data_IF_468506733086
#
_entry.id   IF_468506733086
#
_cell.length_a   1.000
_cell.length_b   1.000
_cell.length_c   1.000
_cell.angle_alpha   90.00
_cell.angle_beta   90.00
_cell.angle_gamma   90.00
#
_symmetry.space_group_name_H-M   'P 1'
#
loop_
_entity.id
_entity.type
_entity.pdbx_description
1 polymer ?
#
# COMPACT_ATOMS: atom_id res chain seq x y z
N UNK A 1 18.52 0.55 26.94
CA UNK A 1 17.51 0.77 26.19
C UNK A 1 16.52 1.85 27.12
N UNK A 2 15.49 2.71 26.41
CA UNK A 2 14.67 3.16 27.55
C UNK A 2 13.22 2.23 27.46
N UNK A 3 12.12 2.76 29.07
CA UNK A 3 11.80 1.70 29.80
C UNK A 3 10.80 2.05 29.01
N UNK A 4 10.16 2.80 28.36
CA UNK A 4 8.71 3.09 27.99
C UNK A 4 8.87 4.33 26.50
N UNK A 5 8.17 4.06 25.60
CA UNK A 5 8.02 4.49 24.25
C UNK A 5 6.43 5.76 24.22
N UNK A 6 6.76 6.39 22.84
CA UNK A 6 5.64 6.51 22.41
C UNK A 6 4.23 6.11 21.25
N UNK A 7 3.07 6.13 21.55
CA UNK A 7 2.41 5.20 21.00
C UNK A 7 0.82 5.41 20.21
N UNK A 8 1.07 5.78 19.25
CA UNK A 8 -0.59 6.37 18.58
C UNK A 8 -1.67 5.13 18.39
N UNK A 9 -2.28 5.44 19.17
CA UNK A 9 -3.81 4.33 18.88
C UNK A 9 -5.11 5.01 18.43
N UNK A 10 -5.63 4.31 17.69
CA UNK A 10 -7.02 4.91 16.99
C UNK A 10 -8.03 4.34 17.20
N UNK A 11 -9.17 5.28 18.47
CA UNK A 11 -10.42 5.33 18.51
C UNK A 11 -11.67 4.63 18.15
N UNK A 12 -11.25 5.27 16.41
CA UNK A 12 -12.57 5.06 15.83
C UNK A 12 -13.74 6.57 16.32
N UNK A 13 -12.91 7.52 16.02
CA UNK A 13 -13.82 8.82 15.97
C UNK A 13 -13.24 10.13 14.97
N UNK A 14 -12.43 9.39 14.11
CA UNK A 14 -11.41 10.79 13.56
C UNK A 14 -10.26 11.72 15.08
N UNK A 15 -10.07 10.72 15.70
CA UNK A 15 -9.33 11.23 16.67
C UNK A 15 -7.83 10.59 16.82
N UNK A 16 -6.75 10.89 17.22
CA UNK A 16 -5.48 9.85 17.88
C UNK A 16 -5.25 10.22 19.37
N UNK A 17 -5.11 8.85 20.05
CA UNK A 17 -4.83 8.89 21.25
C UNK A 17 -3.03 8.68 21.03
N UNK A 18 -2.42 9.42 21.72
CA UNK A 18 -1.08 9.16 22.30
C UNK A 18 -1.18 8.56 23.37
N UNK A 19 -0.21 7.66 23.45
CA UNK A 19 -0.12 7.17 24.82
C UNK A 19 1.05 6.65 24.88
N UNK A 20 2.22 6.92 26.52
CA UNK A 20 3.52 5.83 26.69
C UNK A 20 3.24 5.03 27.16
N UNK A 21 3.72 3.89 27.32
CA UNK A 21 3.67 3.01 26.80
C UNK A 21 4.68 1.60 26.74
N UNK A 22 5.03 0.50 27.74
CA UNK A 22 6.11 -0.17 28.25
C UNK A 22 7.29 -0.14 26.84
N UNK A 23 8.19 0.08 26.13
CA UNK A 23 9.29 -0.58 25.28
C UNK A 23 8.74 -2.12 25.20
N UNK A 24 8.52 -2.56 24.74
CA UNK A 24 8.30 -4.34 24.54
C UNK A 24 9.46 -5.07 24.44
N UNK A 25 9.65 -6.42 24.74
CA UNK A 25 11.08 -7.59 24.81
C UNK A 25 10.28 -8.51 24.53
N UNK A 26 11.51 -8.46 22.78
CA UNK A 26 11.17 -9.52 21.71
C UNK A 26 11.29 -11.08 22.15
N UNK A 27 10.21 -12.30 22.35
CA UNK A 27 10.17 -13.53 22.08
C UNK A 27 10.92 -14.42 21.33
N UNK A 28 10.64 -15.85 21.48
CA UNK A 28 11.20 -16.39 20.57
C UNK A 28 10.75 -16.24 19.18
N UNK A 29 11.98 -16.21 18.72
CA UNK A 29 11.74 -15.56 16.82
C UNK A 29 10.56 -14.49 16.79
N UNK A 30 11.27 -13.53 17.68
CA UNK A 30 10.68 -11.99 17.32
C UNK A 30 11.63 -11.00 17.22
N UNK A 31 12.02 -9.88 16.81
CA UNK A 31 13.14 -8.99 16.90
C UNK A 31 12.07 -7.35 17.52
N UNK A 32 12.88 -6.79 18.20
CA UNK A 32 12.45 -5.61 18.83
C UNK A 32 12.70 -4.44 17.14
N UNK A 33 12.20 -3.84 16.51
CA UNK A 33 12.47 -2.54 15.56
C UNK A 33 12.59 -1.46 16.21
N UNK A 34 13.35 -0.16 16.30
CA UNK A 34 13.11 0.96 16.22
C UNK A 34 12.44 1.34 15.05
N UNK A 35 11.06 1.99 15.05
CA UNK A 35 10.76 2.66 13.82
C UNK A 35 11.01 3.72 13.28
N UNK A 36 11.58 3.77 12.31
CA UNK A 36 12.17 4.87 11.18
C UNK A 36 10.55 5.84 10.28
N UNK A 37 9.79 5.09 9.75
CA UNK A 37 9.09 5.34 9.12
C UNK A 37 7.66 4.69 8.77
N UNK A 38 6.66 4.97 9.34
CA UNK A 38 5.43 4.72 9.18
C UNK A 38 4.84 5.00 8.40
N UNK A 39 4.14 4.75 6.93
CA UNK A 39 3.13 5.33 6.04
C UNK A 39 1.89 5.26 6.21
N UNK A 40 0.51 6.04 6.07
CA UNK A 40 -0.66 5.97 6.18
C UNK A 40 -1.57 5.31 5.28
N UNK A 41 -2.07 4.33 5.36
CA UNK A 41 -3.29 3.74 4.02
C UNK A 41 -4.66 4.58 3.91
N UNK A 42 -4.85 4.42 3.37
CA UNK A 42 -6.59 4.60 3.11
C UNK A 42 -7.58 3.70 3.69
N UNK A 43 -7.20 2.29 3.78
CA UNK A 43 -7.61 1.83 4.82
C UNK A 43 -7.52 1.90 6.19
N UNK A 44 -6.46 2.41 6.51
CA UNK A 44 -6.15 3.17 7.98
C UNK A 44 -7.13 3.96 8.81
N UNK A 45 -7.37 4.98 7.55
CA UNK A 45 -8.38 6.02 7.45
C UNK A 45 -9.91 5.13 7.71
N UNK A 46 -10.45 4.41 6.08
CA UNK A 46 -11.81 4.27 6.09
C UNK A 46 -11.81 3.24 7.30
N UNK A 47 -11.08 2.26 7.92
CA UNK A 47 -11.82 1.25 8.45
C UNK A 47 -11.67 1.06 9.86
N UNK A 48 -10.50 2.53 10.75
CA UNK A 48 -10.05 2.45 11.82
C UNK A 48 -10.55 3.88 12.42
N UNK A 49 -9.60 5.13 11.89
CA UNK A 49 -9.61 5.94 11.82
C UNK A 49 -11.19 6.67 12.32
N UNK A 50 -12.03 7.19 11.26
CA UNK A 50 -12.98 7.50 11.57
C UNK A 50 -14.03 6.43 12.56
N UNK A 51 -14.41 5.25 12.19
CA UNK A 51 -15.19 3.98 12.73
C UNK A 51 -14.48 3.13 12.38
N UNK A 52 -14.26 2.17 13.58
CA UNK A 52 -13.87 0.53 13.55
C UNK A 52 -15.00 -0.27 12.78
N UNK A 53 -14.65 -0.53 11.33
CA UNK A 53 -15.40 -1.20 10.40
C UNK A 53 -15.02 -2.61 10.74
N UNK A 54 -15.49 -3.62 10.39
CA UNK A 54 -15.56 -4.89 10.99
C UNK A 54 -15.66 -5.35 12.55
N UNK A 55 -16.00 -6.61 13.09
CA UNK A 55 -16.53 -7.26 14.31
C UNK A 55 -15.26 -8.70 14.38
N UNK A 56 -15.32 -8.82 15.72
CA UNK A 56 -14.68 -9.94 15.72
C UNK A 56 -13.62 -10.65 15.40
N UNK A 57 -12.86 -11.33 14.82
CA UNK A 57 -11.09 -11.48 15.38
C UNK A 57 -10.42 -10.50 13.85
N UNK A 58 -11.31 -10.59 12.63
CA UNK A 58 -10.88 -9.43 11.85
C UNK A 58 -10.58 -8.39 12.08
N UNK A 59 -11.67 -7.57 12.99
CA UNK A 59 -11.98 -6.00 13.35
C UNK A 59 -10.58 -5.87 13.78
N UNK A 60 -10.44 -4.54 13.82
CA UNK A 60 -9.53 -3.88 14.65
C UNK A 60 -9.48 -3.79 15.81
N UNK A 61 -8.08 -4.38 17.28
CA UNK A 61 -8.07 -5.10 18.01
C UNK A 61 -7.87 -3.26 19.19
N UNK A 62 -7.73 -3.01 18.90
CA UNK A 62 -7.44 -1.66 20.14
C UNK A 62 -5.90 -1.33 20.19
N UNK A 63 -4.76 -1.84 19.08
CA UNK A 63 -3.51 -2.41 19.28
C UNK A 63 -2.99 -0.90 18.62
N UNK A 64 -1.86 -0.69 19.13
CA UNK A 64 -0.96 0.42 18.70
C UNK A 64 -1.11 0.38 16.87
N UNK A 65 -1.59 1.36 16.25
CA UNK A 65 -1.82 1.69 14.61
C UNK A 65 -0.68 1.85 13.91
N UNK A 66 -0.99 1.64 12.73
CA UNK A 66 0.28 2.01 11.48
C UNK A 66 0.40 0.29 11.05
N UNK A 67 0.14 -0.03 10.28
CA UNK A 67 0.45 -1.33 8.78
C UNK A 67 1.31 -1.48 7.65
N UNK A 68 1.97 -0.30 8.14
CA UNK A 68 2.99 0.01 6.85
C UNK A 68 4.73 0.33 7.53
N UNK A 69 4.98 -0.34 8.50
CA UNK A 69 6.43 -0.08 9.34
C UNK A 69 7.79 -0.23 8.61
N UNK A 70 8.77 0.49 8.84
CA UNK A 70 9.74 0.14 8.43
C UNK A 70 11.16 0.61 9.14
N UNK A 71 12.11 0.01 9.63
CA UNK A 71 12.97 0.54 10.62
C UNK A 71 14.13 -0.34 10.41
N UNK A 72 15.16 -0.36 11.93
CA UNK A 72 16.16 -1.01 11.89
C UNK A 72 16.01 -1.76 13.04
N UNK A 73 16.25 -2.83 13.43
CA UNK A 73 16.18 -4.06 14.32
C UNK A 73 17.51 -3.96 15.46
N UNK A 74 16.90 -3.48 16.66
CA UNK A 74 17.75 -3.46 17.63
C UNK A 74 17.70 -4.26 18.67
N UNK A 75 17.35 -5.45 18.47
CA UNK A 75 17.35 -6.56 19.41
C UNK A 75 16.26 -7.97 18.43
N UNK A 76 17.29 -8.82 18.32
CA UNK A 76 16.69 -10.17 17.89
C UNK A 76 16.31 -10.91 19.48
N UNK A 77 15.46 -11.94 19.49
CA UNK A 77 15.12 -12.01 20.75
C UNK A 77 15.70 -14.03 20.22
N UNK A 78 15.83 -14.54 21.12
CA UNK A 78 16.05 -16.06 20.86
C UNK A 78 15.42 -16.86 19.75
N UNK A 79 16.40 -17.69 19.03
CA UNK A 79 16.04 -18.08 18.30
C UNK A 79 15.99 -17.84 16.50
N UNK A 80 15.98 -16.16 16.78
CA UNK A 80 16.04 -15.44 15.84
C UNK A 80 17.44 -16.26 14.42
N UNK A 81 17.42 -16.24 13.36
CA UNK A 81 18.43 -16.71 12.73
C UNK A 81 19.15 -16.33 11.36
N UNK A 82 18.41 -15.37 10.84
CA UNK A 82 18.07 -14.35 9.38
C UNK A 82 18.59 -12.90 9.57
N UNK A 83 17.95 -12.52 11.00
CA UNK A 83 17.98 -11.36 10.83
C UNK A 83 18.97 -11.14 12.37
N UNK A 84 19.59 -9.81 12.67
CA UNK A 84 20.21 -9.54 14.01
C UNK A 84 20.20 -7.77 14.39
N UNK A 85 20.69 -7.70 15.13
CA UNK A 85 20.64 -5.44 15.28
C UNK A 85 21.24 -5.13 14.87
N UNK A 86 20.63 -4.09 14.10
CA UNK A 86 21.32 -3.29 13.14
C UNK A 86 20.36 -3.47 11.42
N UNK A 87 19.95 -4.42 11.53
CA UNK A 87 19.96 -4.73 10.09
C UNK A 87 18.66 -3.84 9.68
N UNK A 88 18.22 -3.34 8.67
CA UNK A 88 17.55 -2.56 8.04
C UNK A 88 16.20 -3.51 7.50
N UNK A 89 15.50 -3.12 8.16
CA UNK A 89 13.73 -4.21 7.58
C UNK A 89 12.40 -3.49 7.40
N UNK A 90 11.68 -3.93 6.71
CA UNK A 90 10.31 -4.09 6.09
C UNK A 90 9.84 -4.33 6.73
N UNK A 91 8.62 -4.14 7.54
CA UNK A 91 7.73 -5.46 8.21
C UNK A 91 6.24 -5.62 6.94
N UNK A 92 6.59 -7.05 6.64
CA UNK A 92 5.12 -7.29 5.81
C UNK A 92 4.17 -7.50 6.67
N UNK A 93 2.94 -6.69 6.41
CA UNK A 93 2.09 -6.72 7.67
C UNK A 93 1.29 -7.32 7.92
N UNK A 94 0.99 -8.58 7.15
CA UNK A 94 0.37 -10.01 7.51
C UNK A 94 1.39 -11.05 8.67
N UNK A 95 0.97 -11.23 9.51
CA UNK A 95 1.46 -12.16 10.35
C UNK A 95 0.63 -13.77 9.91
N UNK A 96 1.36 -14.95 9.58
CA UNK A 96 0.33 -15.79 9.20
C UNK A 96 0.90 -17.15 10.08
N UNK A 97 0.78 -18.56 9.73
CA UNK A 97 0.80 -19.59 10.64
C UNK A 97 2.52 -20.33 9.68
N UNK A 98 2.55 -19.74 8.95
CA UNK A 98 3.95 -20.28 8.07
C UNK A 98 4.03 -21.74 7.44
N UNK A 99 2.89 -22.18 7.86
CA UNK A 99 3.06 -23.69 7.41
C UNK A 99 1.84 -24.61 7.01
N UNK A 100 0.58 -23.76 6.54
CA UNK A 100 0.15 -23.50 5.64
C UNK A 100 0.37 -23.68 4.32
N UNK A 101 -0.23 -24.24 3.20
CA UNK A 101 0.38 -24.28 2.02
C UNK A 101 0.39 -22.68 1.06
N UNK A 102 -0.69 -22.08 1.71
CA UNK A 102 -0.47 -20.21 0.99
C UNK A 102 0.36 -19.52 1.68
N UNK A 103 0.92 -19.87 3.42
CA UNK A 103 2.25 -19.21 3.95
C UNK A 103 3.38 -19.63 3.58
N UNK A 104 3.44 -20.96 3.18
CA UNK A 104 4.91 -21.43 2.31
C UNK A 104 4.99 -20.95 0.97
N UNK A 105 3.76 -20.43 0.17
CA UNK A 105 3.68 -19.88 -0.49
C UNK A 105 3.95 -18.40 -0.68
N UNK A 106 4.44 -18.13 0.71
CA UNK A 106 4.48 -15.90 0.46
C UNK A 106 3.11 -15.71 1.07
N UNK A 107 2.09 -16.42 0.55
CA UNK A 107 0.69 -14.96 1.00
C UNK A 107 0.40 -15.77 2.55
N UNK A 108 0.24 -14.74 3.47
CA UNK A 108 0.65 -15.20 4.55
C UNK A 108 -1.10 -14.15 5.08
N UNK A 109 -1.72 -13.37 4.00
CA UNK A 109 -2.81 -13.25 3.82
C UNK A 109 -3.74 -13.70 3.37
N UNK A 110 -3.80 -15.01 3.21
CA UNK A 110 -4.57 -16.32 2.87
C UNK A 110 -4.19 -17.46 3.77
N UNK A 111 -3.65 -16.71 5.07
CA UNK A 111 -3.09 -17.83 5.99
C UNK A 111 -4.98 -18.54 6.15
N UNK A 112 -5.37 -19.53 6.32
CA UNK A 112 -6.22 -20.68 6.75
C UNK A 112 -6.27 -20.67 8.48
N UNK A 113 -5.28 -20.05 8.73
CA UNK A 113 -5.70 -20.00 10.89
C UNK A 113 -6.13 -19.03 11.44
N UNK A 114 -7.08 -19.15 11.75
CA UNK A 114 -7.75 -17.87 12.50
C UNK A 114 -6.98 -17.33 13.59
N UNK A 115 -6.32 -18.42 14.46
CA UNK A 115 -5.39 -18.17 15.26
C UNK A 115 -4.23 -17.42 14.84
N UNK A 116 -3.79 -17.58 13.73
CA UNK A 116 -2.18 -17.10 13.70
C UNK A 116 -2.28 -15.96 12.77
N UNK A 117 -3.36 -15.78 11.59
CA UNK A 117 -3.18 -14.80 10.94
C UNK A 117 -3.65 -13.58 11.64
N UNK A 118 -2.71 -12.68 11.59
CA UNK A 118 -2.83 -11.43 12.10
C UNK A 118 -2.36 -10.31 11.60
N UNK A 119 -2.67 -9.24 11.23
CA UNK A 119 -2.33 -7.94 10.71
C UNK A 119 -1.69 -6.49 12.15
N UNK A 120 -0.55 -6.27 11.67
CA UNK A 120 0.55 -5.61 12.57
C UNK A 120 -0.64 -4.05 12.02
N UNK A 121 -0.66 -3.40 13.62
CA UNK A 121 -1.82 -2.40 13.49
C UNK A 121 -3.18 -2.33 13.07
N UNK A 122 -4.08 -3.78 13.34
CA UNK A 122 -5.03 -3.49 13.44
C UNK A 122 -5.15 -4.90 14.50
N UNK A 123 -4.89 -6.05 14.53
CA UNK A 123 -4.96 -7.23 15.52
C UNK A 123 -3.42 -7.25 16.35
N UNK A 124 -2.64 -7.01 16.08
CA UNK A 124 -1.31 -7.19 16.90
C UNK A 124 -0.67 -5.34 16.67
N UNK A 125 -0.08 -4.77 17.65
CA UNK A 125 0.39 -3.75 17.50
C UNK A 125 1.55 -3.43 16.25
N UNK A 126 1.30 -2.36 15.85
CA UNK A 126 1.92 -2.06 14.75
C UNK A 126 3.16 -0.80 14.67
N UNK A 127 3.10 -0.19 13.70
CA UNK A 127 4.38 1.10 13.30
C UNK A 127 4.67 2.27 13.90
N UNK A 128 3.42 3.08 14.49
CA UNK A 128 2.64 4.01 14.75
C UNK A 128 2.93 4.39 15.99
N UNK A 129 4.74 3.86 16.78
CA UNK A 129 5.08 3.84 17.80
C UNK A 129 7.00 4.02 17.49
N UNK A 130 7.53 3.96 19.01
CA UNK A 130 8.71 4.44 18.48
C UNK A 130 9.64 2.78 18.33
N UNK A 131 9.11 2.07 19.03
CA UNK A 131 8.97 0.52 18.76
C UNK A 131 7.95 -0.32 18.37
N UNK A 132 8.35 -1.40 17.69
CA UNK A 132 7.54 -2.72 17.36
C UNK A 132 8.20 -4.00 17.35
N UNK A 133 7.40 -4.64 17.78
CA UNK A 133 7.79 -5.96 17.43
C UNK A 133 6.86 -6.94 16.74
N UNK A 134 8.03 -7.39 15.91
CA UNK A 134 7.83 -8.16 14.41
C UNK A 134 8.66 -9.98 14.37
N UNK A 135 7.62 -10.60 14.00
CA UNK A 135 8.58 -12.09 13.54
C UNK A 135 9.23 -11.82 12.48
N UNK A 136 10.14 -12.84 12.60
CA UNK A 136 11.41 -12.73 11.90
C UNK A 136 11.08 -13.27 10.79
N UNK A 137 9.90 -14.06 10.62
CA UNK A 137 9.55 -14.00 9.26
C UNK A 137 8.72 -13.37 8.50
N UNK A 138 7.99 -12.17 9.16
CA UNK A 138 7.75 -11.60 8.59
C UNK A 138 7.88 -10.15 8.03
N UNK A 139 9.70 -10.20 8.15
CA UNK A 139 10.41 -9.76 7.88
C UNK A 139 11.34 -9.29 6.38
N UNK A 140 10.95 -8.32 5.68
CA UNK A 140 11.93 -8.38 4.28
C UNK A 140 13.45 -7.13 4.22
N UNK A 141 14.40 -7.59 4.31
CA UNK A 141 15.41 -6.82 4.02
C UNK A 141 15.27 -5.41 3.40
N UNK A 142 16.03 -4.17 3.87
CA UNK A 142 15.77 -2.79 3.68
C UNK A 142 17.39 -2.88 2.79
N UNK A 143 17.24 -2.90 1.50
CA UNK A 143 19.02 -2.18 0.92
C UNK A 143 19.61 -1.28 1.47
N UNK A 144 20.74 -1.23 1.50
CA UNK A 144 20.89 0.37 1.78
C UNK A 144 20.56 2.04 0.89
N UNK A 145 20.64 1.58 -0.28
CA UNK A 145 20.12 2.10 -1.24
C UNK A 145 18.63 2.49 -1.10
N UNK A 146 17.90 2.18 -0.80
CA UNK A 146 16.47 2.77 -0.36
C UNK A 146 16.76 3.30 0.99
N UNK A 147 15.57 4.22 1.35
CA UNK A 147 15.26 5.36 2.39
C UNK A 147 14.33 3.95 3.22
N UNK A 148 14.28 4.20 4.53
CA UNK A 148 13.08 3.62 5.32
C UNK A 148 11.82 4.23 4.98
N UNK A 149 11.22 5.00 4.40
CA UNK A 149 10.30 5.85 3.84
C UNK A 149 10.41 5.13 2.96
N UNK A 150 11.17 4.73 1.99
CA UNK A 150 10.65 3.76 0.87
C UNK A 150 10.18 2.67 1.15
N UNK A 151 10.69 2.27 2.04
CA UNK A 151 10.68 0.86 2.72
C UNK A 151 8.78 0.71 2.99
N UNK A 152 8.83 1.51 4.29
CA UNK A 152 7.20 1.94 4.72
C UNK A 152 6.42 1.59 3.38
N UNK A 153 6.61 2.23 2.25
CA UNK A 153 5.69 1.88 1.16
C UNK A 153 5.21 0.54 0.60
N UNK A 154 6.57 -0.18 0.85
CA UNK A 154 6.58 -1.59 0.26
C UNK A 154 5.88 -2.16 1.07
N UNK A 155 5.78 -2.24 2.07
CA UNK A 155 4.77 -2.76 3.16
C UNK A 155 3.62 -3.04 3.30
N UNK A 156 2.98 -2.10 2.05
CA UNK A 156 1.65 -2.15 1.78
C UNK A 156 1.52 -1.65 0.26
N UNK A 157 1.09 -0.31 0.31
CA UNK A 157 0.71 0.21 -1.20
C UNK A 157 1.35 -0.23 -2.42
N UNK A 158 2.88 -0.23 -2.65
CA UNK A 158 3.46 -0.97 -3.39
C UNK A 158 3.47 -1.96 -3.39
N UNK A 159 3.61 -3.23 -2.67
CA UNK A 159 3.35 -4.30 -2.76
C UNK A 159 2.71 -4.60 -2.95
N UNK A 160 1.28 -4.45 -2.88
CA UNK A 160 -0.49 -4.66 -3.14
C UNK A 160 -0.53 -4.60 -4.56
N UNK A 161 0.14 -2.99 -5.13
CA UNK A 161 -0.24 -2.96 -6.55
C UNK A 161 0.88 -3.51 -7.60
N UNK A 162 2.29 -3.84 -6.95
CA UNK A 162 2.88 -4.84 -7.88
C UNK A 162 2.49 -6.17 -8.01
N UNK A 163 1.58 -6.72 -6.89
CA UNK A 163 0.81 -8.17 -7.11
C UNK A 163 -0.39 -8.03 -8.12
N UNK A 164 -0.85 -6.81 -8.10
CA UNK A 164 -2.08 -6.39 -9.17
C UNK A 164 -1.94 -6.55 -10.39
N UNK A 165 -0.45 -5.83 -11.08
CA UNK A 165 -0.09 -5.61 -12.28
C UNK A 165 0.91 -6.66 -12.38
N UNK A 166 1.38 -7.88 -11.84
CA UNK A 166 1.70 -8.81 -12.09
C UNK A 166 0.68 -9.75 -12.84
N UNK A 167 -0.51 -9.74 -12.01
CA UNK A 167 -1.70 -10.82 -12.44
C UNK A 167 -1.79 -10.21 -13.79
N UNK A 168 -1.82 -8.97 -14.40
CA UNK A 168 -2.85 -8.78 -15.05
C UNK A 168 -1.58 -8.31 -16.34
N UNK A 169 -0.21 -8.24 -16.39
CA UNK A 169 0.98 -8.13 -16.82
C UNK A 169 0.95 -6.82 -17.72
N UNK A 170 2.25 -5.95 -17.84
CA UNK A 170 2.35 -4.61 -18.24
C UNK A 170 3.60 -5.00 -18.81
N UNK A 171 3.44 -4.34 -20.23
CA UNK A 171 4.69 -4.27 -20.83
C UNK A 171 4.31 -2.57 -22.58
N UNK A 172 5.69 -2.64 -23.04
CA UNK A 172 5.64 -1.46 -24.33
C UNK A 172 4.66 -1.57 -24.51
N UNK A 173 3.52 -2.68 -25.21
CA UNK A 173 2.77 -2.71 -26.12
C UNK A 173 1.42 -2.32 -24.77
N UNK A 174 1.25 -1.62 -23.94
CA UNK A 174 -0.54 -1.80 -23.54
C UNK A 174 -0.08 -0.06 -22.90
N UNK A 175 -1.12 0.53 -23.49
CA UNK A 175 -1.83 1.54 -22.66
C UNK A 175 -2.68 1.26 -21.63
N UNK A 176 -2.15 1.65 -20.17
CA UNK A 176 -3.04 1.59 -18.89
C UNK A 176 -3.64 2.84 -18.55
N UNK A 177 -5.18 2.39 -18.41
CA UNK A 177 -5.73 3.48 -17.81
C UNK A 177 -5.83 2.99 -16.01
N UNK A 178 -5.56 3.83 -15.45
CA UNK A 178 -5.77 4.38 -13.47
C UNK A 178 -7.13 5.20 -13.42
N UNK A 179 -7.45 4.17 -12.20
CA UNK A 179 -8.71 5.22 -11.78
C UNK A 179 -8.84 4.99 -10.04
N UNK A 180 -7.98 6.01 -9.94
CA UNK A 180 -8.01 7.10 -8.49
C UNK A 180 -6.62 6.79 -8.48
N UNK A 181 -6.20 8.47 -8.19
CA UNK A 181 -4.84 9.02 -8.27
C UNK A 181 -4.43 8.98 -7.01
N UNK A 182 -4.65 8.36 -5.79
CA UNK A 182 -4.40 8.41 -4.18
C UNK A 182 -3.18 7.55 -4.21
N UNK A 183 -2.52 7.04 -2.77
CA UNK A 183 -1.50 6.47 -2.58
C UNK A 183 -1.18 5.40 -3.70
N UNK A 184 -2.20 4.52 -3.99
CA UNK A 184 -2.11 3.71 -4.55
C UNK A 184 -2.16 3.75 -5.88
N UNK A 185 -2.87 4.86 -6.40
CA UNK A 185 -2.97 5.07 -7.75
C UNK A 185 -1.61 5.30 -8.61
N UNK A 186 -1.16 6.84 -7.57
CA UNK A 186 0.08 7.07 -7.84
C UNK A 186 1.38 5.82 -7.93
N UNK A 187 1.54 5.14 -7.26
CA UNK A 187 2.22 3.93 -7.15
C UNK A 187 2.42 2.97 -7.81
N UNK A 188 0.52 2.60 -8.91
CA UNK A 188 0.66 1.93 -9.87
C UNK A 188 0.78 2.42 -10.90
N UNK A 189 0.70 3.85 -11.18
CA UNK A 189 1.69 5.08 -12.48
C UNK A 189 3.13 4.94 -12.18
N UNK A 190 3.52 4.71 -11.49
CA UNK A 190 4.99 4.75 -10.88
C UNK A 190 5.72 2.98 -11.38
N UNK A 191 5.00 2.06 -11.10
CA UNK A 191 5.20 0.79 -11.22
C UNK A 191 4.85 0.57 -13.08
N UNK A 192 3.81 0.86 -13.14
CA UNK A 192 3.62 1.08 -14.33
C UNK A 192 4.17 1.45 -15.44
N UNK A 193 5.16 3.38 -15.45
CA UNK A 193 6.16 3.44 -16.00
C UNK A 193 7.00 2.35 -15.82
N UNK A 194 7.80 2.00 -14.84
CA UNK A 194 9.09 0.96 -14.95
C UNK A 194 8.86 -0.02 -15.45
N UNK A 195 7.92 -0.68 -14.89
CA UNK A 195 7.04 -2.08 -16.28
C UNK A 195 7.33 -1.83 -17.58
N UNK A 196 7.38 -0.68 -18.42
CA UNK A 196 7.81 -0.36 -19.63
C UNK A 196 5.85 0.20 -20.17
N UNK A 197 5.20 0.54 -19.53
CA UNK A 197 3.41 0.94 -19.73
C UNK A 197 3.99 1.78 -21.29
N UNK A 198 3.34 1.92 -22.69
CA UNK A 198 3.40 2.56 -23.77
C UNK A 198 2.83 4.07 -23.36
N UNK A 199 1.31 4.24 -22.43
CA UNK A 199 1.21 4.84 -22.32
C UNK A 199 0.08 5.04 -20.55
N UNK A 200 0.16 6.22 -19.85
CA UNK A 200 -0.55 5.78 -18.89
C UNK A 200 -1.76 6.90 -18.35
N UNK A 201 -2.97 6.75 -18.13
CA UNK A 201 -3.77 7.87 -18.48
C UNK A 201 -4.16 7.30 -16.87
N UNK A 202 -4.31 8.52 -16.24
CA UNK A 202 -5.12 8.70 -14.78
C UNK A 202 -6.36 9.15 -14.89
N UNK A 203 -7.35 8.70 -13.88
CA UNK A 203 -8.25 9.45 -13.80
C UNK A 203 -8.49 9.80 -12.31
N UNK A 204 -9.13 10.97 -11.90
CA UNK A 204 -9.27 11.11 -10.29
C UNK A 204 -10.61 12.77 -10.22
N UNK A 205 -11.09 12.45 -8.54
CA UNK A 205 -12.07 13.56 -8.60
C UNK A 205 -11.29 14.99 -7.76
N UNK A 206 -10.05 14.61 -7.39
CA UNK A 206 -9.31 15.82 -6.76
C UNK A 206 -8.06 15.95 -7.74
N UNK A 207 -8.88 17.48 -7.89
CA UNK A 207 -7.49 18.20 -8.93
C UNK A 207 -5.78 17.87 -8.24
N UNK A 208 -5.62 18.61 -7.22
CA UNK A 208 -4.21 18.12 -6.47
C UNK A 208 -3.72 16.63 -6.94
N UNK A 209 -4.52 15.73 -6.70
CA UNK A 209 -3.67 14.31 -7.32
C UNK A 209 -3.49 14.47 -8.52
N UNK A 210 -4.82 14.75 -9.27
CA UNK A 210 -4.36 14.98 -11.03
C UNK A 210 -2.95 15.48 -11.13
N UNK A 211 -2.59 16.93 -10.77
CA UNK A 211 -1.76 17.70 -10.96
C UNK A 211 -0.32 17.11 -10.06
N UNK A 212 -0.22 16.35 -9.36
CA UNK A 212 0.81 15.66 -8.62
C UNK A 212 1.19 14.65 -9.38
N UNK A 213 0.49 13.96 -10.10
CA UNK A 213 0.90 12.92 -10.73
C UNK A 213 1.25 13.30 -12.58
N UNK A 214 0.79 14.57 -13.12
CA UNK A 214 1.54 15.09 -13.91
C UNK A 214 2.72 15.93 -13.53
N UNK A 215 3.09 16.49 -12.01
CA UNK A 215 4.73 17.06 -11.91
C UNK A 215 5.44 15.71 -11.54
N UNK A 216 5.31 14.75 -11.25
CA UNK A 216 6.11 13.72 -10.78
C UNK A 216 6.15 12.67 -12.03
N UNK A 217 5.86 13.17 -13.41
CA UNK A 217 5.42 12.51 -14.70
C UNK A 217 5.17 10.89 -14.73
N UNK A 218 4.54 11.08 -13.92
CA UNK A 218 3.84 9.41 -13.65
C UNK A 218 2.83 9.14 -15.05
N UNK A 219 1.97 10.04 -15.41
CA UNK A 219 0.64 9.92 -15.85
C UNK A 219 1.34 10.88 -17.53
N UNK A 220 1.03 9.98 -19.00
CA UNK A 220 0.73 10.39 -19.65
C UNK A 220 -0.32 11.99 -20.26
N UNK A 221 -1.71 11.14 -19.64
CA UNK A 221 -2.59 12.39 -19.73
C UNK A 221 -3.14 11.86 -18.38
N UNK A 222 -4.30 12.97 -17.52
CA UNK A 222 -5.03 13.18 -16.75
C UNK A 222 -6.18 13.42 -16.97
N UNK A 223 -7.26 12.64 -16.12
CA UNK A 223 -8.47 13.15 -16.54
C UNK A 223 -9.60 13.46 -15.25
N UNK A 224 -10.42 14.48 -15.33
CA UNK A 224 -11.31 14.83 -14.11
C UNK A 224 -12.12 13.73 -14.05
N UNK A 225 -12.72 12.92 -13.40
CA UNK A 225 -14.09 11.89 -13.66
C UNK A 225 -14.96 12.85 -13.63
N UNK A 226 -15.93 12.49 -14.74
CA UNK A 226 -17.04 12.40 -15.85
C UNK A 226 -17.41 11.46 -16.00
N UNK A 227 -18.50 11.83 -16.79
CA UNK A 227 -19.52 10.73 -18.07
C UNK A 227 -19.11 10.34 -19.02
N UNK A 228 -17.99 11.50 -19.56
CA UNK A 228 -17.58 11.34 -21.15
C UNK A 228 -15.97 10.05 -21.30
N UNK A 229 -15.78 9.96 -19.38
CA UNK A 229 -14.25 9.63 -19.44
C UNK A 229 -13.69 8.59 -20.72
N UNK A 230 -15.15 7.21 -20.89
CA UNK A 230 -14.74 6.50 -21.86
C UNK A 230 -14.36 6.66 -23.10
N UNK A 231 -15.14 7.54 -23.48
CA UNK A 231 -14.84 8.58 -24.59
C UNK A 231 -13.51 9.13 -25.04
N UNK A 232 -13.39 9.82 -23.89
CA UNK A 232 -11.85 10.61 -23.32
C UNK A 232 -10.82 8.89 -23.84
N UNK A 233 -10.60 8.59 -22.80
CA UNK A 233 -9.78 7.25 -22.60
C UNK A 233 -9.56 6.64 -24.36
N UNK A 234 -10.84 6.84 -24.87
CA UNK A 234 -10.86 5.85 -26.34
C UNK A 234 -10.39 6.69 -27.37
N UNK A 235 -10.64 7.55 -27.17
CA UNK A 235 -10.00 8.83 -28.28
C UNK A 235 -8.27 9.32 -27.79
N UNK A 236 -7.89 8.94 -26.93
CA UNK A 236 -6.58 8.58 -26.16
C UNK A 236 -5.87 7.37 -26.97
N UNK A 237 -6.49 6.18 -27.07
CA UNK A 237 -6.08 4.67 -27.92
C UNK A 237 -6.39 4.70 -28.94
N UNK A 238 -6.77 5.31 -30.21
CA UNK A 238 -7.11 5.04 -31.06
C UNK A 238 -8.19 4.37 -31.53
N UNK A 239 -9.10 5.10 -30.68
CA UNK A 239 -10.91 4.57 -30.27
C UNK A 239 -10.96 3.29 -29.98
N UNK A 240 -9.90 2.19 -29.71
CA UNK A 240 -9.78 0.98 -29.15
C UNK A 240 -10.54 1.01 -27.52
N UNK A 241 -9.86 1.72 -26.60
CA UNK A 241 -9.69 1.46 -24.95
C UNK A 241 -8.07 1.25 -24.68
N UNK A 242 -8.19 0.88 -23.76
CA UNK A 242 -7.13 0.79 -22.83
C UNK A 242 -6.39 -1.32 -23.33
N UNK A 243 -5.41 -1.85 -22.64
CA UNK A 243 -4.89 -3.01 -22.92
C UNK A 243 -5.53 -3.56 -21.44
N UNK A 244 -4.92 -2.46 -20.42
CA UNK A 244 -4.94 -2.72 -18.96
C UNK A 244 -5.53 -1.14 -18.42
N UNK A 245 -5.91 -1.94 -17.38
CA UNK A 245 -7.00 -0.94 -16.63
C UNK A 245 -6.41 -1.57 -14.67
N UNK A 246 -6.02 -0.27 -13.92
CA UNK A 246 -6.01 -0.91 -13.01
C UNK A 246 -7.24 0.04 -11.64
N UNK A 247 -7.48 -0.14 -11.31
CA UNK A 247 -8.77 -0.07 -10.46
C UNK A 247 -8.45 0.38 -8.82
N UNK A 248 -8.32 1.45 -8.30
CA UNK A 248 -7.52 2.20 -7.01
C UNK A 248 -8.67 2.79 -6.07
N UNK A 249 -9.74 3.30 -6.67
CA UNK A 249 -10.12 4.22 -6.07
C UNK A 249 -11.44 3.74 -4.91
N UNK A 250 -12.02 2.23 -4.92
CA UNK A 250 -13.30 1.79 -5.01
C UNK A 250 -14.55 2.48 -5.15
N UNK A 251 -14.56 2.94 -6.16
CA UNK A 251 -15.63 3.79 -6.64
C UNK A 251 -16.76 3.46 -7.40
N UNK A 252 -17.97 3.14 -7.08
CA UNK A 252 -18.52 2.25 -8.39
C UNK A 252 -18.64 2.95 -10.08
N UNK A 253 -18.90 4.35 -9.78
CA UNK A 253 -18.75 4.55 -11.43
C UNK A 253 -17.01 4.57 -12.50
N UNK A 254 -15.85 4.71 -11.33
CA UNK A 254 -14.33 4.93 -11.50
C UNK A 254 -14.42 3.20 -12.09
N UNK A 255 -15.26 2.12 -11.03
CA UNK A 255 -14.94 1.07 -11.81
C UNK A 255 -15.95 0.21 -12.83
N UNK A 256 -16.86 1.21 -13.43
CA UNK A 256 -17.85 1.01 -14.64
C UNK A 256 -16.76 1.88 -15.83
N UNK A 257 -16.36 2.72 -15.22
CA UNK A 257 -15.14 3.58 -16.44
C UNK A 257 -14.46 2.60 -17.14
N UNK A 258 -13.40 2.29 -16.00
CA UNK A 258 -12.60 1.13 -16.26
C UNK A 258 -12.52 -0.07 -17.08
N UNK A 259 -13.82 -0.78 -16.57
CA UNK A 259 -14.23 -1.78 -17.46
C UNK A 259 -14.84 -1.67 -18.76
N UNK A 260 -15.32 -0.64 -18.92
CA UNK A 260 -15.82 0.12 -20.53
C UNK A 260 -14.79 0.84 -21.02
N UNK A 261 -13.91 1.25 -20.26
CA UNK A 261 -12.95 1.78 -21.43
C UNK A 261 -11.34 0.72 -21.77
N UNK A 262 -11.49 -0.37 -20.77
CA UNK A 262 -10.69 -1.18 -21.52
C UNK A 262 -11.05 -1.94 -22.95
N UNK A 263 -10.58 -2.33 -23.77
CA UNK A 263 -10.83 -3.25 -24.90
C UNK A 263 -10.88 -4.16 -24.92
N UNK A 264 -11.37 -4.51 -26.31
CA UNK A 264 -11.35 -6.38 -26.95
C UNK A 264 -10.27 -7.38 -26.12
N UNK A 265 -9.99 -7.94 -25.10
CA UNK A 265 -9.03 -9.19 -24.71
C UNK A 265 -8.29 -8.17 -23.73
N UNK A 266 -8.79 -7.00 -23.54
CA UNK A 266 -8.07 -6.61 -22.32
C UNK A 266 -8.49 -7.08 -20.85
N UNK A 267 -7.50 -6.69 -19.90
CA UNK A 267 -7.60 -6.83 -18.17
C UNK A 267 -7.73 -6.11 -17.93
N UNK A 268 -8.49 -6.14 -16.56
CA UNK A 268 -9.06 -4.97 -15.25
C UNK A 268 -8.35 -5.90 -13.99
N UNK A 269 -7.69 -4.91 -13.24
CA UNK A 269 -7.44 -5.33 -11.52
C UNK A 269 -8.22 -4.18 -10.64
N UNK A 270 -8.80 -5.22 -10.27
CA UNK A 270 -9.61 -4.15 -8.87
C UNK A 270 -8.77 -4.25 -7.63
N UNK A 271 -7.96 -3.21 -7.12
CA UNK A 271 -7.09 -3.41 -5.87
C UNK A 271 -7.64 -2.51 -5.13
N UNK A 272 -8.54 -0.93 -5.27
CA UNK A 272 -9.24 -0.25 -4.38
C UNK A 272 -10.51 -1.33 -3.72
N UNK A 273 -10.48 -1.26 -2.16
CA UNK A 273 -11.47 -2.05 -1.33
C UNK A 273 -12.03 -1.26 -0.90
N UNK A 274 -13.61 -1.87 -0.63
CA UNK A 274 -14.80 -1.53 -0.38
C UNK A 274 -15.58 -1.19 -1.91
N UNK A 275 -16.83 -0.32 -1.27
CA UNK A 275 -17.75 0.06 -2.49
C UNK A 275 -18.31 -1.15 -3.46
N UNK A 276 -19.18 -1.54 -4.05
CA UNK A 276 -19.59 -2.11 -5.08
C UNK A 276 -19.71 -1.30 -6.11
N UNK A 277 -20.23 -2.34 -7.44
CA UNK A 277 -20.31 -1.66 -8.50
C UNK A 277 -21.41 -2.87 -9.80
N UNK A 278 -22.24 -2.02 -10.21
CA UNK A 278 -22.73 -3.05 -10.94
C UNK A 278 -22.37 -3.22 -12.32
N UNK A 279 -22.76 -4.04 -12.94
CA UNK A 279 -22.34 -4.14 -14.61
C UNK A 279 -22.72 -4.98 -15.56
N UNK A 280 -22.99 -4.83 -16.54
CA UNK A 280 -24.00 -5.91 -17.56
C UNK A 280 -23.40 -7.10 -18.13
N UNK A 281 -23.02 -8.25 -17.72
CA UNK A 281 -22.00 -9.24 -17.65
C UNK A 281 -21.89 -9.34 -19.34
N UNK A 282 -22.43 -9.21 -20.67
CA UNK A 282 -23.13 -9.01 -21.74
C UNK A 282 -21.96 -8.62 -22.50
N UNK A 283 -22.83 -7.40 -22.55
CA UNK A 283 -22.03 -6.05 -23.53
C UNK A 283 -20.69 -5.75 -22.32
N UNK A 284 -20.24 -5.50 -21.22
CA UNK A 284 -19.11 -5.12 -20.62
C UNK A 284 -17.87 -6.49 -20.68
N UNK A 285 -17.94 -7.62 -20.50
CA UNK A 285 -17.65 -8.95 -20.29
C UNK A 285 -17.17 -9.43 -21.19
N UNK A 286 -18.44 -10.33 -21.63
CA UNK A 286 -18.50 -11.59 -22.60
C UNK A 286 -18.22 -10.96 -23.83
N UNK A 287 -18.79 -10.11 -24.58
CA UNK A 287 -18.76 -9.65 -26.16
C UNK A 287 -17.57 -9.20 -26.24
N UNK A 288 -16.92 -8.44 -25.18
CA UNK A 288 -15.23 -7.63 -25.76
C UNK A 288 -14.48 -8.78 -25.20
N UNK A 289 -14.56 -10.06 -24.02
CA UNK A 289 -14.10 -11.29 -23.87
C UNK A 289 -12.74 -10.73 -23.12
N UNK A 290 -13.16 -9.74 -21.84
CA UNK A 290 -12.64 -8.91 -21.18
C UNK A 290 -11.75 -9.67 -19.79
N UNK A 291 -11.20 -9.48 -19.17
CA UNK A 291 -10.23 -10.34 -17.65
C UNK A 291 -10.22 -9.41 -17.06
N UNK A 292 -11.33 -9.51 -15.83
CA UNK A 292 -11.12 -9.24 -14.30
C UNK A 292 -10.59 -10.33 -13.35
N UNK A 293 -9.79 -9.42 -12.68
CA UNK A 293 -8.79 -9.58 -11.78
C UNK A 293 -9.54 -9.01 -10.34
N UNK A 294 -9.30 -9.71 -8.64
CA UNK A 294 -9.08 -9.20 -7.56
C UNK A 294 -7.59 -9.46 -7.22
N UNK A 295 -7.46 -8.31 -6.44
CA UNK A 295 -5.90 -8.67 -5.88
C UNK A 295 -6.06 -7.73 -4.53
N UNK A 296 -5.47 -8.40 -3.72
CA UNK A 296 -5.10 -8.24 -2.29
C UNK A 296 -3.80 -8.33 -1.55
N UNK A 297 -3.53 -7.10 -1.07
CA UNK A 297 -2.20 -7.64 -0.28
C UNK A 297 -1.18 -8.01 -1.56
N UNK A 298 -0.50 -8.51 -0.82
CA UNK A 298 1.12 -9.26 -2.08
C UNK A 298 1.44 -10.68 -0.80
N UNK A 299 1.92 -11.08 -1.51
CA UNK A 299 3.13 -12.33 -1.00
C UNK A 299 4.58 -11.67 -0.71
N UNK A 300 5.25 -12.33 0.39
CA UNK A 300 6.61 -11.89 0.87
C UNK A 300 7.71 -12.14 -0.32
N UNK A 301 7.58 -12.92 -1.33
CA UNK A 301 8.47 -13.16 -1.98
C UNK A 301 8.12 -12.36 -2.99
N UNK A 302 6.80 -11.73 -3.61
CA UNK A 302 6.56 -10.54 -4.31
C UNK A 302 7.32 -9.43 -4.03
N UNK A 303 7.29 -9.24 -2.60
CA UNK A 303 7.84 -7.92 -2.10
C UNK A 303 9.30 -7.91 -2.12
N UNK A 304 10.29 -9.19 -1.82
CA UNK A 304 11.70 -9.23 -1.98
C UNK A 304 11.72 -8.74 -3.63
N UNK A 305 11.20 -9.48 -4.24
CA UNK A 305 11.70 -9.11 -5.78
C UNK A 305 11.33 -7.67 -6.03
N UNK A 306 9.87 -6.86 -5.43
CA UNK A 306 9.81 -5.46 -5.49
C UNK A 306 10.65 -4.53 -5.51
N UNK A 307 11.89 -5.11 -4.05
CA UNK A 307 12.86 -4.22 -3.35
C UNK A 307 13.86 -4.61 -4.30
N UNK A 308 14.29 -5.74 -4.55
CA UNK A 308 14.98 -5.72 -5.72
C UNK A 308 15.10 -4.88 -7.15
N UNK A 309 14.00 -4.94 -7.58
CA UNK A 309 13.47 -4.44 -8.83
C UNK A 309 13.60 -2.66 -8.60
N UNK A 310 12.97 -2.53 -7.40
CA UNK A 310 13.19 -0.67 -7.16
C UNK A 310 14.42 0.04 -6.87
N UNK A 311 15.34 -1.19 -6.67
CA UNK A 311 17.06 -0.73 -6.25
C UNK A 311 17.60 -0.43 -7.55
N UNK A 312 17.21 -1.40 -8.48
CA UNK A 312 17.87 -1.72 -10.38
C UNK A 312 16.65 -0.69 -10.88
N UNK A 313 15.78 -0.11 -10.52
CA UNK A 313 15.15 0.40 -11.45
C UNK A 313 15.49 1.88 -11.01
N UNK A 314 16.37 2.21 -10.10
CA UNK A 314 16.27 3.70 -9.25
C UNK A 314 14.83 4.39 -9.05
N UNK A 315 13.94 3.53 -8.27
CA UNK A 315 12.32 3.81 -8.31
C UNK A 315 12.41 4.06 -6.72
N UNK A 316 12.40 4.92 -6.08
CA UNK A 316 11.98 5.41 -4.82
C UNK A 316 10.69 5.99 -4.82
N UNK A 317 9.60 4.70 -3.73
CA UNK A 317 8.36 4.91 -3.27
C UNK A 317 8.10 6.25 -2.33
N UNK A 318 9.16 6.71 -1.76
CA UNK A 318 9.33 8.23 -0.90
C UNK A 318 8.70 9.27 -2.03
N UNK A 319 9.12 9.13 -3.34
CA UNK A 319 8.65 10.06 -4.28
C UNK A 319 7.25 10.53 -4.32
N UNK A 320 6.47 9.68 -3.70
CA UNK A 320 5.25 9.79 -3.75
C UNK A 320 4.41 10.91 -2.34
N UNK A 321 5.33 10.66 -1.26
CA UNK A 321 4.98 11.40 -0.23
C UNK A 321 5.08 12.98 -0.22
N UNK A 322 3.61 13.47 0.14
CA UNK A 322 3.69 15.04 -0.08
C UNK A 322 4.35 15.27 1.33
N UNK A 323 3.84 14.78 2.12
CA UNK A 323 3.94 15.42 3.84
C UNK A 323 4.48 13.93 4.94
N UNK A 324 5.35 14.60 5.32
CA UNK A 324 6.18 13.70 6.60
C UNK A 324 6.03 14.58 7.99
N UNK A 325 5.95 13.75 8.94
CA UNK A 325 5.53 14.50 10.42
C UNK A 325 6.08 13.55 11.09
N UNK A 326 6.37 14.20 12.07
CA UNK A 326 7.11 13.08 14.04
C UNK A 326 5.41 12.36 14.59
N UNK A 327 6.04 11.43 15.10
CA UNK A 327 4.91 10.67 15.71
C UNK A 327 4.06 11.34 16.51
N UNK A 328 4.90 13.26 17.61
CA UNK A 328 4.07 13.64 18.03
C UNK A 328 2.96 14.28 17.31
N UNK A 329 3.00 14.38 16.08
CA UNK A 329 1.91 15.29 15.01
C UNK A 329 1.26 13.94 14.30
N UNK A 330 1.23 12.59 14.94
CA UNK A 330 0.33 11.67 14.59
C UNK A 330 -1.12 12.24 13.64
N UNK A 331 -1.65 12.86 14.66
CA UNK A 331 -3.00 13.72 14.75
C UNK A 331 -3.12 14.44 13.43
N UNK A 332 -2.39 15.31 13.35
CA UNK A 332 -2.39 16.03 11.85
C UNK A 332 -1.80 15.62 11.03
N UNK A 333 -1.43 14.25 10.95
CA UNK A 333 -0.75 13.10 9.64
C UNK A 333 -2.49 12.43 9.11
N UNK A 334 -2.68 12.12 9.97
CA UNK A 334 -4.11 11.37 10.04
C UNK A 334 -5.02 11.84 9.47
N UNK A 335 -4.96 13.55 10.11
CA UNK A 335 -6.20 14.50 9.85
C UNK A 335 -5.68 14.85 8.35
N UNK A 336 -4.77 15.17 7.94
CA UNK A 336 -4.80 15.25 6.70
C UNK A 336 -5.03 14.27 5.58
N UNK A 337 -4.49 12.93 5.97
CA UNK A 337 -4.70 11.54 5.04
C UNK A 337 -6.26 11.49 4.85
N UNK A 338 -6.72 11.39 6.09
CA UNK A 338 -8.12 11.89 6.31
C UNK A 338 -9.38 12.66 4.81
N UNK A 339 -8.24 14.09 4.83
CA UNK A 339 -8.82 15.19 3.77
C UNK A 339 -9.14 14.89 2.13
N UNK A 340 -7.70 13.40 2.02
CA UNK A 340 -7.80 12.99 0.57
C UNK A 340 -7.16 14.41 -0.03
N UNK A 341 -6.63 15.10 0.39
CA UNK A 341 -5.96 16.52 -0.45
C UNK A 341 -4.42 16.24 -0.50
N UNK A 342 -3.63 15.41 -0.68
CA UNK A 342 -2.13 14.98 -0.43
C UNK A 342 -1.67 13.60 -1.48
N UNK A 343 -1.26 13.61 -1.27
CA UNK A 343 -0.24 12.23 -1.88
C UNK A 343 -0.45 11.23 -0.88
N UNK A 344 1.20 10.16 -0.61
CA UNK A 344 1.17 9.79 0.66
C UNK A 344 1.51 10.36 1.62
N UNK A 345 1.23 10.30 2.89
CA UNK A 345 1.85 11.09 4.14
C UNK A 345 2.68 9.60 4.95
N UNK A 346 3.60 10.85 5.81
CA UNK A 346 4.60 9.46 6.15
C UNK A 346 4.45 9.69 8.34
N UNK A 347 4.40 9.33 9.02
CA UNK A 347 5.27 9.34 10.22
C UNK A 347 6.42 8.92 10.16
N UNK A 348 7.77 9.81 10.96
CA UNK A 348 8.83 9.10 10.32
C UNK A 348 9.38 10.20 12.01
N UNK A 349 10.27 8.87 12.34
CA UNK A 349 11.45 9.01 13.36
C UNK A 349 12.16 10.63 13.26
N UNK A 350 12.56 11.53 13.79
CA UNK A 350 12.96 13.04 13.65
C UNK A 350 14.08 13.30 12.91
N UNK A 351 14.68 11.94 13.16
CA UNK A 351 16.03 12.12 11.96
C UNK A 351 15.73 11.74 10.93
N UNK A 352 14.51 11.17 10.15
CA UNK A 352 14.07 10.83 9.01
C UNK A 352 12.94 11.99 8.34
N UNK A 353 12.98 12.70 9.11
CA UNK A 353 11.69 14.37 8.39
C UNK A 353 12.41 14.68 7.56
N UNK A 354 13.96 14.83 7.34
CA UNK A 354 14.43 15.98 6.55
C UNK A 354 15.08 14.85 5.16
N UNK A 355 15.08 13.27 5.71
CA UNK A 355 15.35 12.43 4.29
C UNK A 355 14.37 12.56 3.05
N UNK A 356 15.22 13.27 2.17
CA UNK A 356 14.79 13.27 0.45
C UNK A 356 14.77 12.12 -0.61
N UNK A 357 14.25 11.50 -1.25
CA UNK A 357 14.66 10.31 -2.39
C UNK A 357 15.58 11.30 -3.14
N UNK A 358 16.80 10.68 -2.96
CA UNK A 358 17.47 11.37 -4.35
C UNK A 358 18.02 10.92 -5.16
#
# INVERSE_FOLDING_TARGET
MEKTMQAAYLPGNSTVEMRTVPVPVPSHGEVLIRVKASTICGSDIRCIYHEHLGKGPEGYQGVIAGHEPCGQIVEAGPGCRHFKAGDRVIVYHISGCGVCNDCRRGYMISCTSERFRRAYGWQRDGGMADYMIAEEKDLIALPNQLTYADGAQVACGFGTVYEGLEKIGISGNHAVLITGLGPVGLAAAALCRKLGAEKIIGIDVVDERLKLAKELGLCDATLVSGEDNVAQVKALTGGFGVERAVECSANATARNTAIRATRKWGKMVLIGEGGGFQMNPSPDMIHDQKTLYGSWVTSTWLMEELVERLVRWNLHPASIITHRFSLTQAADAYSLMASGKCGKVSVCADEELAVTAR
#
